data_IF_846497763733
#
_entry.id   IF_846497763733
#
_cell.length_a   1.000
_cell.length_b   1.000
_cell.length_c   1.000
_cell.angle_alpha   90.00
_cell.angle_beta   90.00
_cell.angle_gamma   90.00
#
_symmetry.space_group_name_H-M   'P 1'
#
loop_
_entity.id
_entity.type
_entity.pdbx_description
1 polymer ?
#
# COMPACT_ATOMS: atom_id res chain seq x y z
N UNK A 1 2.82 11.27 -1.83
CA UNK A 1 2.79 10.23 -2.36
C UNK A 1 3.90 9.75 -1.72
N UNK A 2 5.47 9.32 -2.04
CA UNK A 2 5.97 8.24 -1.38
C UNK A 2 6.21 8.52 0.25
N UNK A 3 6.03 9.37 1.08
CA UNK A 3 5.79 8.80 2.49
C UNK A 3 4.71 8.50 2.52
N UNK A 4 3.38 8.96 2.11
CA UNK A 4 2.15 8.19 2.44
C UNK A 4 2.19 6.42 1.96
N UNK A 5 2.37 5.97 0.55
CA UNK A 5 3.57 4.62 0.37
C UNK A 5 4.09 4.12 1.60
N UNK A 6 5.12 4.41 2.28
CA UNK A 6 6.33 4.18 3.56
C UNK A 6 4.91 3.44 4.48
N UNK A 7 4.04 5.02 4.59
CA UNK A 7 3.41 4.86 6.13
C UNK A 7 2.11 4.04 5.69
N UNK A 8 1.62 3.34 4.92
CA UNK A 8 0.34 2.65 4.49
C UNK A 8 1.54 1.09 4.30
N UNK A 9 2.51 1.32 3.79
CA UNK A 9 3.56 0.21 3.83
C UNK A 9 3.74 -0.18 5.25
N UNK A 10 3.87 0.05 6.53
CA UNK A 10 4.19 0.07 7.50
C UNK A 10 3.01 -0.62 8.09
N UNK A 11 1.91 -0.24 7.97
CA UNK A 11 0.72 -0.47 8.68
C UNK A 11 0.37 -1.87 7.60
N UNK A 12 0.84 -2.28 6.73
CA UNK A 12 0.21 -3.16 5.94
C UNK A 12 1.22 -4.69 6.76
N UNK A 13 2.67 -4.18 6.98
CA UNK A 13 3.54 -5.17 7.61
C UNK A 13 2.81 -6.10 9.30
N UNK A 14 2.46 -4.39 9.88
CA UNK A 14 1.95 -4.43 11.21
C UNK A 14 0.27 -5.62 11.50
N UNK A 15 -0.07 -5.11 10.59
CA UNK A 15 -1.36 -5.59 10.60
C UNK A 15 -1.37 -7.12 9.73
N UNK A 16 -0.36 -7.39 8.72
CA UNK A 16 0.17 -9.02 8.43
C UNK A 16 0.44 -9.49 9.82
N UNK A 17 1.39 -8.63 9.93
CA UNK A 17 2.42 -10.11 11.67
C UNK A 17 1.00 -10.41 12.70
N UNK A 18 -0.37 -9.02 12.60
CA UNK A 18 -0.87 -9.82 14.07
C UNK A 18 -2.33 -10.27 13.40
N UNK A 19 -2.55 -10.14 12.40
CA UNK A 19 -4.17 -10.89 11.99
C UNK A 19 -3.50 -12.30 10.86
N UNK A 20 -2.57 -11.85 10.33
CA UNK A 20 -2.13 -12.88 8.99
C UNK A 20 -1.88 -12.21 7.71
N UNK A 21 -1.49 -12.43 6.52
CA UNK A 21 -1.31 -11.93 5.19
C UNK A 21 -2.78 -11.87 4.44
N UNK A 22 -3.71 -13.27 4.86
CA UNK A 22 -5.14 -13.16 4.35
C UNK A 22 -6.19 -13.10 5.17
N UNK A 23 -6.11 -12.34 6.08
CA UNK A 23 -7.32 -11.91 6.38
C UNK A 23 -7.25 -10.58 5.97
N UNK A 24 -8.83 -10.52 6.41
CA UNK A 24 -9.64 -9.32 5.63
C UNK A 24 -9.14 -7.91 5.27
N UNK A 25 -8.67 -7.74 7.10
CA UNK A 25 -8.00 -6.36 6.94
C UNK A 25 -6.43 -6.24 6.61
N UNK A 26 -5.88 -7.54 6.56
CA UNK A 26 -4.21 -7.22 5.76
C UNK A 26 -4.63 -7.06 3.87
N UNK A 27 -5.83 -7.58 3.49
CA UNK A 27 -6.23 -7.63 2.22
C UNK A 27 -6.76 -5.93 1.88
N UNK A 28 -7.26 -5.48 2.83
CA UNK A 28 -7.43 -4.29 2.52
C UNK A 28 -6.97 -3.28 2.70
N UNK A 29 -5.73 -3.35 3.20
CA UNK A 29 -4.74 -2.27 3.57
C UNK A 29 -3.76 -2.32 2.21
N UNK A 30 -3.70 -3.67 1.83
CA UNK A 30 -2.68 -4.07 0.45
C UNK A 30 -3.57 -3.65 -0.50
N UNK A 31 -4.70 -3.68 -0.91
CA UNK A 31 -5.35 -3.03 -2.12
C UNK A 31 -5.24 -1.37 -1.96
N UNK A 32 -5.31 -0.94 -0.48
CA UNK A 32 -4.75 0.73 -0.47
C UNK A 32 -3.99 0.99 -0.73
N UNK A 33 -2.10 0.49 -0.42
CA UNK A 33 -1.50 0.34 -0.89
C UNK A 33 -1.26 0.05 -2.47
N UNK A 34 -1.62 -1.02 -3.37
CA UNK A 34 -1.29 -0.71 -4.48
C UNK A 34 -2.22 0.13 -5.24
N UNK A 35 -3.48 0.50 -4.78
CA UNK A 35 -4.08 1.93 -4.88
C UNK A 35 -2.65 2.95 -5.40
N UNK A 36 -2.13 3.64 -4.55
CA UNK A 36 -1.14 4.42 -4.04
C UNK A 36 -0.05 4.13 -4.91
N UNK A 37 0.24 3.10 -5.19
CA UNK A 37 1.23 2.26 -6.13
C UNK A 37 1.01 3.01 -7.33
N UNK A 38 0.02 2.68 -8.17
CA UNK A 38 -0.84 2.70 -9.05
C UNK A 38 -0.99 4.29 -9.38
N UNK A 39 -0.83 5.04 -8.51
CA UNK A 39 -1.16 6.58 -8.75
C UNK A 39 -0.06 7.06 -8.91
N UNK A 40 1.23 6.89 -7.90
CA UNK A 40 2.53 7.23 -8.04
C UNK A 40 2.71 6.87 -9.58
N UNK A 41 3.04 5.55 -9.69
CA UNK A 41 3.26 5.34 -11.29
C UNK A 41 2.55 5.95 -12.66
N UNK A 42 1.72 6.20 -12.19
CA UNK A 42 0.73 6.75 -13.28
C UNK A 42 1.36 8.58 -13.60
N UNK A 43 1.52 8.95 -12.42
CA UNK A 43 1.99 10.56 -12.56
C UNK A 43 3.47 10.91 -12.80
N UNK A 44 4.33 9.64 -12.56
CA UNK A 44 6.07 9.27 -12.89
C UNK A 44 5.98 9.31 -14.07
N UNK A 45 5.01 8.44 -14.64
CA UNK A 45 4.81 7.66 -16.62
C UNK A 45 4.46 9.48 -17.41
N UNK A 46 3.63 10.21 -16.77
CA UNK A 46 3.43 11.17 -17.36
C UNK A 46 4.17 12.58 -17.23
N UNK A 47 5.61 12.57 -16.65
CA UNK A 47 6.68 13.38 -15.97
C UNK A 47 7.41 13.09 -17.13
N UNK A 48 7.20 12.04 -18.34
CA UNK A 48 8.59 11.46 -19.36
C UNK A 48 7.65 12.15 -20.37
#
# INVERSE_FOLDING_TARGET
MRKEIETVRFKMVEVATWYGFTSKESVEISQELDTLLNLYQAIEQTRT
#
